data_IF_006516195538
#
_entry.id   IF_006516195538
#
_cell.length_a   1.000
_cell.length_b   1.000
_cell.length_c   1.000
_cell.angle_alpha   90.00
_cell.angle_beta   90.00
_cell.angle_gamma   90.00
#
_symmetry.space_group_name_H-M   'P 1'
#
loop_
_entity.id
_entity.type
_entity.pdbx_description
1 polymer ?
#
# COMPACT_ATOMS: atom_id res chain seq x y z
N UNK A 1 -3.32 6.18 2.86
CA UNK A 1 -4.29 5.58 2.30
C UNK A 1 -4.71 4.07 4.02
N UNK A 2 -5.71 3.85 4.08
CA UNK A 2 -6.00 3.14 5.51
C UNK A 2 -5.58 1.53 5.02
N UNK A 3 -5.14 1.42 6.16
CA UNK A 3 -4.52 -0.05 5.96
C UNK A 3 -5.71 -1.06 6.50
N UNK A 4 -5.67 -2.24 7.20
CA UNK A 4 -6.60 -3.19 7.44
C UNK A 4 -7.20 -2.99 9.03
N UNK A 5 -6.47 -1.93 9.59
CA UNK A 5 -6.93 -1.90 11.15
C UNK A 5 -7.65 -0.34 11.24
N UNK A 6 -7.88 0.22 9.87
CA UNK A 6 -8.79 1.64 9.48
C UNK A 6 -9.88 1.17 9.63
N UNK A 7 -10.82 0.33 10.52
CA UNK A 7 -12.11 -0.18 10.15
C UNK A 7 -12.97 0.30 9.72
N UNK A 8 -13.11 1.66 10.34
CA UNK A 8 -14.24 2.88 10.04
C UNK A 8 -13.93 3.35 8.40
N UNK A 9 -12.64 2.96 7.56
CA UNK A 9 -13.31 2.83 6.06
C UNK A 9 -13.91 2.68 5.55
N UNK A 10 -14.19 1.43 5.96
CA UNK A 10 -14.98 0.10 5.55
C UNK A 10 -16.78 0.43 6.08
N UNK A 11 -16.46 0.70 7.07
CA UNK A 11 -17.74 0.68 7.87
C UNK A 11 -18.39 2.14 7.63
N UNK A 12 -17.73 3.28 7.88
CA UNK A 12 -18.17 4.30 7.53
C UNK A 12 -17.53 5.57 7.02
N UNK A 13 -17.40 5.25 5.56
CA UNK A 13 -16.31 6.37 4.63
C UNK A 13 -16.70 7.49 4.47
N UNK A 14 -17.88 7.73 4.84
CA UNK A 14 -17.68 9.35 4.92
C UNK A 14 -17.82 10.37 5.65
N UNK A 15 -17.71 9.63 7.06
CA UNK A 15 -17.51 10.05 8.34
C UNK A 15 -16.15 9.92 8.12
N UNK A 16 -15.25 8.82 8.23
CA UNK A 16 -14.24 8.19 8.20
C UNK A 16 -13.06 9.43 7.34
N UNK A 17 -13.59 10.24 6.43
CA UNK A 17 -13.20 11.20 5.41
C UNK A 17 -13.21 12.58 5.83
N UNK A 18 -14.40 12.73 6.31
CA UNK A 18 -14.46 13.99 7.42
C UNK A 18 -13.48 14.41 8.50
N UNK A 19 -12.77 13.18 9.82
CA UNK A 19 -12.04 12.88 10.21
C UNK A 19 -10.59 13.24 9.69
N UNK A 20 -10.62 13.34 8.40
CA UNK A 20 -9.38 13.93 7.97
C UNK A 20 -8.91 15.37 7.99
N UNK A 21 -7.44 15.65 8.51
CA UNK A 21 -7.39 17.13 8.83
C UNK A 21 -6.87 18.15 7.45
N UNK A 22 -7.05 18.80 7.01
CA UNK A 22 -7.08 19.84 5.82
C UNK A 22 -5.34 19.54 5.27
N UNK A 23 -4.68 19.09 6.17
CA UNK A 23 -3.20 19.01 5.97
C UNK A 23 -3.04 17.64 5.65
N UNK A 24 -4.00 16.76 5.32
CA UNK A 24 -3.95 15.32 5.15
C UNK A 24 -4.10 15.15 3.94
N UNK A 25 -3.71 14.80 2.86
CA UNK A 25 -4.49 13.88 1.65
C UNK A 25 -4.09 12.46 1.38
N UNK A 26 -5.57 12.02 1.66
CA UNK A 26 -6.18 10.50 2.11
C UNK A 26 -6.11 10.47 0.42
N UNK A 27 -5.62 9.06 0.08
CA UNK A 27 -5.44 8.17 -1.23
C UNK A 27 -6.06 6.96 -1.20
N UNK A 28 -7.60 6.41 -1.54
CA UNK A 28 -8.18 5.20 -1.68
C UNK A 28 -8.49 5.30 -2.97
N UNK A 29 -8.23 4.49 -3.83
CA UNK A 29 -8.56 3.98 -5.06
C UNK A 29 -8.27 5.00 -6.22
N UNK A 30 -7.32 5.95 -5.62
CA UNK A 30 -7.29 7.17 -6.71
C UNK A 30 -5.76 7.57 -6.73
N UNK A 31 -5.03 8.15 -7.80
CA UNK A 31 -4.41 9.14 -7.76
C UNK A 31 -3.95 10.74 -7.53
N UNK A 32 -2.60 10.73 -7.85
CA UNK A 32 -2.68 12.13 -7.46
C UNK A 32 -0.93 12.78 -7.87
N UNK A 33 -0.74 14.23 -8.46
CA UNK A 33 0.22 14.56 -9.14
C UNK A 33 0.39 15.53 -8.12
N UNK A 34 1.69 15.85 -7.62
CA UNK A 34 2.69 16.59 -6.75
C UNK A 34 3.97 16.70 -7.22
N UNK A 35 4.70 18.30 -8.06
CA UNK A 35 5.24 18.54 -8.39
C UNK A 35 5.98 17.59 -9.11
N UNK A 36 5.29 17.49 -10.26
CA UNK A 36 5.13 16.35 -11.06
C UNK A 36 5.48 14.67 -10.93
N UNK A 37 5.49 14.29 -9.85
CA UNK A 37 5.36 13.29 -9.09
C UNK A 37 4.36 12.66 -9.53
N UNK A 38 3.98 11.48 -9.99
CA UNK A 38 2.42 10.72 -10.12
C UNK A 38 2.75 9.53 -8.73
N UNK A 39 1.76 9.60 -7.62
CA UNK A 39 0.85 8.63 -6.94
C UNK A 39 -0.35 7.93 -7.36
N UNK A 40 -0.32 6.63 -7.46
CA UNK A 40 -2.01 6.18 -6.99
C UNK A 40 -1.85 5.33 -5.68
N UNK A 41 -2.68 4.89 -5.56
CA UNK A 41 -3.33 4.25 -4.33
C UNK A 41 -4.46 3.29 -4.13
N UNK A 42 -4.57 1.84 -4.08
CA UNK A 42 -5.23 1.01 -4.51
C UNK A 42 -5.59 0.02 -2.85
N UNK A 43 -6.78 0.53 -2.33
CA UNK A 43 -7.45 -0.10 -1.38
C UNK A 43 -7.43 -1.58 -1.10
N UNK A 44 -7.18 -1.97 -0.08
CA UNK A 44 -7.22 -3.54 0.23
C UNK A 44 -8.52 -4.07 -0.01
N UNK A 45 -9.56 -3.59 0.03
CA UNK A 45 -10.84 -3.91 -0.25
C UNK A 45 -11.17 -4.24 -1.65
N UNK A 46 -10.90 -2.97 -2.55
CA UNK A 46 -10.47 -3.20 -4.22
C UNK A 46 -9.68 -4.34 -3.99
N UNK A 47 -8.30 -4.55 -4.19
CA UNK A 47 -7.54 -5.69 -3.95
C UNK A 47 -8.22 -6.82 -4.35
N UNK A 48 -8.86 -7.14 -2.83
CA UNK A 48 -9.96 -8.65 -2.55
C UNK A 48 -10.99 -8.40 -3.58
N UNK A 49 -11.56 -7.43 -3.71
CA UNK A 49 -13.35 -7.57 -4.92
C UNK A 49 -12.31 -7.95 -6.23
N UNK A 50 -11.19 -7.45 -6.52
CA UNK A 50 -10.46 -7.81 -8.23
C UNK A 50 -10.58 -9.77 -7.78
N UNK A 51 -9.73 -9.73 -6.50
CA UNK A 51 -9.19 -11.52 -6.52
C UNK A 51 -10.14 -12.39 -6.41
N UNK A 52 -11.78 -11.46 -6.13
CA UNK A 52 -11.94 -12.77 -6.05
C UNK A 52 -13.40 -12.39 -7.16
N UNK A 53 -13.60 -11.25 -7.86
CA UNK A 53 -14.37 -11.26 -9.15
C UNK A 53 -13.36 -11.86 -10.38
N UNK A 54 -11.99 -11.84 -10.67
CA UNK A 54 -11.21 -11.86 -11.28
C UNK A 54 -11.03 -10.60 -12.39
N UNK A 55 -10.70 -9.37 -11.41
CA UNK A 55 -10.66 -8.46 -12.37
C UNK A 55 -8.97 -7.71 -12.38
N UNK A 56 -8.73 -7.13 -13.33
CA UNK A 56 -7.72 -6.56 -13.58
C UNK A 56 -7.52 -4.99 -12.57
N UNK A 57 -6.57 -4.18 -12.42
CA UNK A 57 -6.49 -2.57 -11.88
C UNK A 57 -6.13 -2.18 -13.11
N UNK A 58 -7.24 -1.13 -13.16
CA UNK A 58 -6.83 -0.12 -14.17
C UNK A 58 -5.97 1.52 -13.82
N UNK A 59 -4.79 0.66 -13.41
CA UNK A 59 -3.27 2.13 -13.15
C UNK A 59 -3.28 2.52 -13.97
N UNK A 60 -2.63 3.81 -13.70
CA UNK A 60 -2.18 4.65 -15.19
C UNK A 60 -1.18 4.47 -15.52
N UNK A 61 -0.44 4.26 -16.80
CA UNK A 61 0.63 3.88 -17.22
C UNK A 61 1.66 4.92 -16.88
N UNK A 62 1.96 5.95 -16.40
CA UNK A 62 2.43 6.75 -16.20
C UNK A 62 2.27 6.93 -14.16
N UNK A 63 2.78 5.86 -13.54
CA UNK A 63 2.48 5.98 -12.01
C UNK A 63 4.51 5.80 -11.70
N UNK A 64 4.56 7.11 -11.14
CA UNK A 64 6.05 7.04 -10.09
C UNK A 64 5.93 6.15 -9.02
N UNK A 65 5.12 6.40 -7.83
CA UNK A 65 4.85 5.48 -6.74
C UNK A 65 3.25 4.91 -6.79
N UNK A 66 3.10 3.53 -6.67
CA UNK A 66 2.06 2.54 -6.68
C UNK A 66 2.15 2.93 -4.65
N UNK A 67 1.34 2.45 -4.21
CA UNK A 67 0.39 2.46 -2.97
C UNK A 67 -0.23 1.60 -2.47
N UNK A 68 0.43 0.52 -1.92
CA UNK A 68 -0.98 -0.64 -1.40
C UNK A 68 -0.66 -0.83 -0.08
N UNK A 69 -1.80 -1.28 0.68
CA UNK A 69 -1.35 -2.01 2.40
C UNK A 69 -0.55 -3.09 1.84
N UNK A 70 -1.30 -4.15 1.08
CA UNK A 70 -1.11 -5.53 1.38
C UNK A 70 0.35 -5.17 0.32
N UNK A 71 1.17 -6.08 0.57
CA UNK A 71 2.20 -6.51 -0.92
C UNK A 71 1.99 -7.51 -1.53
N UNK A 72 2.65 -7.35 -2.80
CA UNK A 72 2.71 -7.81 -3.70
C UNK A 72 2.84 -9.40 -4.09
N UNK A 73 2.42 -10.34 -4.34
CA UNK A 73 2.85 -11.56 -4.24
C UNK A 73 4.54 -11.80 -4.46
N UNK A 74 4.72 -12.80 -3.75
CA UNK A 74 6.34 -13.11 -3.74
C UNK A 74 7.59 -12.08 -3.58
N UNK A 75 7.12 -10.73 -2.95
CA UNK A 75 7.81 -9.82 -2.71
C UNK A 75 7.74 -9.18 -0.95
N UNK A 76 8.60 -9.63 -0.62
CA UNK A 76 8.52 -9.07 1.09
C UNK A 76 6.90 -9.38 1.64
N UNK A 77 6.58 -10.66 1.43
CA UNK A 77 4.80 -11.11 1.53
C UNK A 77 4.90 -11.67 2.47
N UNK A 78 5.81 -12.90 2.84
CA UNK A 78 5.67 -14.17 3.80
C UNK A 78 4.03 -14.82 3.38
N UNK A 79 4.13 -14.88 2.02
CA UNK A 79 2.95 -15.80 1.65
C UNK A 79 1.58 -15.11 1.65
N UNK A 80 1.37 -13.96 2.41
CA UNK A 80 0.01 -12.81 2.39
C UNK A 80 0.18 -12.08 1.11
N UNK A 81 1.03 -11.88 0.87
CA UNK A 81 1.35 -11.12 -0.58
C UNK A 81 -0.09 -11.25 -1.95
N UNK A 82 -0.43 -10.48 -2.84
CA UNK A 82 -1.57 -10.65 -3.76
C UNK A 82 -1.29 -10.55 -4.81
N UNK A 83 -1.51 -11.48 -5.73
CA UNK A 83 -1.52 -11.99 -7.14
C UNK A 83 -2.43 -11.12 -8.12
N UNK A 84 -3.19 -10.31 -7.97
CA UNK A 84 -3.78 -9.29 -8.71
C UNK A 84 -2.71 -7.97 -8.71
N UNK A 85 -2.04 -7.80 -7.27
CA UNK A 85 -0.76 -6.61 -7.43
C UNK A 85 0.34 -7.16 -7.97
N UNK A 86 0.68 -8.36 -7.74
CA UNK A 86 1.95 -9.06 -8.60
C UNK A 86 1.86 -9.05 -10.24
N UNK A 87 0.67 -9.17 -10.62
CA UNK A 87 -0.05 -9.29 -12.30
C UNK A 87 0.35 -7.60 -12.61
N UNK A 88 -0.47 -6.83 -11.38
CA UNK A 88 -1.04 -5.10 -11.95
C UNK A 88 0.52 -4.26 -12.36
N UNK A 89 1.78 -5.05 -11.19
CA UNK A 89 2.86 -4.32 -11.22
C UNK A 89 3.59 -4.72 -12.92
N UNK A 90 4.01 -6.02 -13.03
CA UNK A 90 4.22 -7.12 -13.86
C UNK A 90 3.72 -6.06 -15.25
N UNK A 91 2.81 -5.47 -15.39
CA UNK A 91 1.69 -5.20 -16.61
C UNK A 91 2.01 -3.53 -16.65
N UNK A 92 2.20 -2.94 -15.73
CA UNK A 92 1.85 -1.26 -15.45
C UNK A 92 3.36 -0.98 -15.03
N UNK A 93 4.39 -1.68 -14.24
CA UNK A 93 5.92 -1.28 -13.91
C UNK A 93 5.83 0.11 -13.08
N UNK A 94 5.03 0.20 -12.04
CA UNK A 94 5.61 1.58 -11.10
C UNK A 94 6.50 1.95 -10.66
N UNK A 95 7.29 3.15 -11.02
CA UNK A 95 8.77 2.74 -10.62
C UNK A 95 8.85 2.31 -8.88
N UNK A 96 8.45 2.82 -8.31
CA UNK A 96 7.85 2.30 -6.99
C UNK A 96 6.92 2.03 -6.29
N UNK A 97 6.57 0.82 -5.65
CA UNK A 97 5.82 0.49 -4.96
C UNK A 97 6.15 0.01 -3.42
N UNK A 98 5.44 1.03 -2.76
CA UNK A 98 5.67 0.93 -1.62
C UNK A 98 4.15 0.19 -0.68
N UNK A 99 4.69 -0.48 0.24
CA UNK A 99 3.58 -1.20 1.01
C UNK A 99 4.16 -1.66 2.40
N UNK A 100 2.82 -2.04 3.71
CA UNK A 100 3.06 -2.34 4.85
C UNK A 100 2.85 -4.04 5.49
N UNK A 101 1.89 -4.11 6.03
CA UNK A 101 1.28 -4.82 6.42
C UNK A 101 2.11 -6.30 6.93
N UNK A 102 3.35 -6.47 6.40
CA UNK A 102 4.00 -7.70 7.10
C UNK A 102 4.81 -6.90 7.89
N UNK A 103 4.63 -7.22 9.32
CA UNK A 103 5.56 -6.23 10.22
C UNK A 103 6.86 -6.99 10.18
N UNK A 104 7.41 -8.21 10.29
CA UNK A 104 8.40 -8.98 9.96
C UNK A 104 9.51 -8.45 8.94
N UNK A 105 9.03 -7.78 7.70
CA UNK A 105 9.51 -7.28 6.68
C UNK A 105 9.46 -5.75 6.87
N UNK A 106 9.41 -5.24 7.58
CA UNK A 106 9.54 -3.86 8.34
C UNK A 106 10.40 -3.11 7.73
N UNK A 107 11.04 -2.28 6.76
CA UNK A 107 12.26 -1.15 6.65
C UNK A 107 13.26 -2.08 5.61
N UNK A 108 12.47 -3.13 5.04
CA UNK A 108 13.25 -3.88 3.73
C UNK A 108 12.59 -3.36 1.95
N UNK A 109 13.89 -3.64 1.49
CA UNK A 109 13.27 -2.71 0.01
C UNK A 109 13.95 -4.11 -0.88
N UNK A 110 13.62 -4.10 -2.47
CA UNK A 110 13.87 -5.01 -3.12
C UNK A 110 13.72 -4.27 -4.69
N UNK A 111 14.35 -4.70 -5.46
CA UNK A 111 14.35 -4.35 -6.59
C UNK A 111 14.11 -5.03 -8.20
N UNK A 112 12.60 -5.66 -8.22
CA UNK A 112 12.55 -6.71 -9.63
C UNK A 112 11.84 -6.07 -10.88
N UNK A 113 11.61 -6.45 -12.03
CA UNK A 113 10.67 -6.10 -12.78
C UNK A 113 10.81 -4.75 -13.24
N UNK A 114 12.06 -4.03 -12.83
CA UNK A 114 11.89 -2.90 -13.17
C UNK A 114 11.73 -1.68 -11.98
N UNK A 115 11.06 -2.32 -10.92
CA UNK A 115 10.49 -1.47 -10.00
C UNK A 115 10.68 -2.20 -8.57
N UNK A 116 10.99 -0.72 -7.59
CA UNK A 116 11.69 -0.90 -6.68
C UNK A 116 10.62 -0.82 -5.89
N UNK A 117 10.81 -1.84 -4.73
CA UNK A 117 9.58 -2.69 -4.08
C UNK A 117 9.91 -1.62 -2.25
N UNK A 118 9.53 -1.59 -1.63
CA UNK A 118 9.64 -1.23 -0.24
C UNK A 118 8.42 -1.83 0.80
N UNK A 119 8.71 -2.20 1.66
CA UNK A 119 7.87 -2.70 3.37
C UNK A 119 8.47 -1.15 4.09
N UNK A 120 7.10 0.01 4.14
CA UNK A 120 7.77 0.68 5.20
C UNK A 120 6.94 0.27 6.16
N UNK A 121 6.93 -0.30 7.19
CA UNK A 121 6.23 -1.06 8.03
C UNK A 121 7.30 -0.68 9.13
N UNK A 122 6.66 0.20 10.25
CA UNK A 122 7.31 0.76 11.59
C UNK A 122 7.36 0.25 12.25
N UNK A 123 6.02 -1.21 12.79
CA UNK A 123 5.81 -1.55 13.54
C UNK A 123 7.24 -2.07 14.68
N UNK A 124 8.67 -2.99 13.84
CA UNK A 124 9.77 -3.23 14.37
C UNK A 124 10.56 -1.91 15.22
N UNK A 125 10.45 -1.00 14.47
CA UNK A 125 11.06 -0.02 14.41
C UNK A 125 10.59 0.73 16.01
N UNK A 126 9.25 0.71 16.22
CA UNK A 126 9.03 1.21 17.42
C UNK A 126 8.56 0.10 18.48
N UNK A 127 8.35 -1.59 18.46
CA UNK A 127 8.96 -1.92 19.19
C UNK A 127 10.38 -2.17 20.04
N UNK A 128 11.48 -1.50 18.97
CA UNK A 128 12.71 -1.57 19.29
C UNK A 128 12.95 -0.34 20.53
N UNK A 129 12.43 0.43 20.00
CA UNK A 129 12.19 1.94 21.04
C UNK A 129 11.93 1.68 22.14
N UNK A 130 10.60 1.03 22.00
CA UNK A 130 9.81 0.87 23.52
C UNK A 130 10.50 -0.13 24.56
N UNK A 131 11.25 -0.97 24.25
CA UNK A 131 12.20 -2.38 24.72
C UNK A 131 13.60 -1.05 24.98
N UNK A 132 14.12 0.43 24.76
CA UNK A 132 14.80 0.87 25.05
C UNK A 132 14.51 1.43 26.38
N UNK A 133 13.16 1.88 26.49
CA UNK A 133 12.80 2.98 27.31
C UNK A 133 12.33 2.37 28.79
N UNK A 134 11.97 0.97 28.73
CA UNK A 134 11.61 0.15 29.90
C UNK A 134 10.56 0.52 30.96
N UNK A 135 9.21 0.57 30.13
CA UNK A 135 8.41 -0.01 31.36
C UNK A 135 7.80 -1.30 31.40
#
# INVERSE_FOLDING_TARGET
>A
MPGNHEIIFDLCPEEARQLIPANITLLEDCGIEYDGITFYAISSRMIQQMQWLGGECDLPYKTDFLITHIPPKGILDEGTGSEILEQTVLKRQPKHHLFGHVHSKGGQCEEKWSTKFGNVSTFQILCRTDSQFGL
#
